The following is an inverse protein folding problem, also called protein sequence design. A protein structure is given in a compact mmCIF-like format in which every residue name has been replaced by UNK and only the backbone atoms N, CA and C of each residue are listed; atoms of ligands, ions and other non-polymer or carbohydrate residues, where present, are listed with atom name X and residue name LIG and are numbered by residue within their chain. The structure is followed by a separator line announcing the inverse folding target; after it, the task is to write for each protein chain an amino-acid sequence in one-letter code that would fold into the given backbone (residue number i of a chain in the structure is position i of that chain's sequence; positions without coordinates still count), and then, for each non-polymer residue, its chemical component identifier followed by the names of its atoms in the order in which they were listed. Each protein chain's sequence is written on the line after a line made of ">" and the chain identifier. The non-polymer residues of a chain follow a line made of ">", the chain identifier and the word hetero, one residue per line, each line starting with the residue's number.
data_IF_297664945039
#
_entry.id   IF_297664945039
#
_cell.length_a   1.000
_cell.length_b   1.000
_cell.length_c   1.000
_cell.angle_alpha   90.00
_cell.angle_beta   90.00
_cell.angle_gamma   90.00
#
_symmetry.space_group_name_H-M   'P 1'
#
loop_
_entity.id
_entity.type
_entity.pdbx_description
1 polymer ?
#
# COMPACT_ATOMS: atom_id res chain seq x y z
N UNK A 1 -3.64 -8.03 1.55
CA UNK A 1 -2.59 -7.27 0.70
C UNK A 1 -1.79 -7.69 0.31
N UNK A 2 -1.12 -7.22 -0.83
CA UNK A 2 0.18 -7.69 -1.99
C UNK A 2 1.21 -7.78 -0.51
N UNK A 3 1.89 -8.92 -0.85
CA UNK A 3 3.51 -8.81 0.21
C UNK A 3 3.86 -7.72 0.45
N UNK A 4 4.34 -7.30 -0.78
CA UNK A 4 5.11 -6.03 -0.89
C UNK A 4 4.51 -4.51 -0.30
N UNK A 5 3.15 -4.30 0.06
CA UNK A 5 2.29 -3.41 0.43
C UNK A 5 2.44 -3.84 1.83
N UNK A 6 2.25 -5.12 2.39
CA UNK A 6 2.03 -5.03 3.78
C UNK A 6 3.75 -4.77 4.45
N UNK A 7 4.45 -5.12 3.62
CA UNK A 7 6.01 -5.21 4.40
C UNK A 7 6.19 -3.87 4.25
N UNK A 8 5.77 -2.91 3.32
CA UNK A 8 5.93 -1.52 3.29
C UNK A 8 4.73 -0.90 4.47
N UNK A 9 4.05 -1.00 4.75
CA UNK A 9 3.00 -0.83 5.67
C UNK A 9 3.36 -1.05 6.78
N UNK A 10 4.04 -2.27 7.40
CA UNK A 10 4.62 -2.76 8.46
C UNK A 10 5.79 -1.74 9.07
N UNK A 11 6.58 -1.38 8.25
CA UNK A 11 8.01 -0.76 8.05
C UNK A 11 7.16 0.33 8.74
N UNK A 12 6.72 1.21 7.78
CA UNK A 12 5.94 2.78 8.52
C UNK A 12 5.39 2.92 9.63
N UNK A 13 4.47 1.95 10.04
CA UNK A 13 3.96 1.57 11.15
C UNK A 13 5.18 1.33 12.33
N UNK A 14 6.41 0.49 12.03
CA UNK A 14 7.10 0.55 12.94
C UNK A 14 7.72 2.10 13.23
N UNK A 15 7.61 3.14 12.52
CA UNK A 15 8.06 4.22 12.60
C UNK A 15 7.55 5.24 13.02
N UNK A 16 5.96 4.40 13.70
CA UNK A 16 4.77 5.33 14.42
C UNK A 16 4.12 5.85 13.84
N UNK A 17 3.66 5.94 12.02
CA UNK A 17 3.06 5.82 11.66
C UNK A 17 1.30 5.68 11.98
N UNK A 18 0.24 5.98 11.94
CA UNK A 18 -1.13 5.17 11.49
C UNK A 18 -1.06 4.78 10.34
N UNK A 19 -2.10 3.12 10.54
CA UNK A 19 -2.76 2.53 9.52
C UNK A 19 -2.73 2.99 8.38
N UNK A 20 -3.84 4.04 8.53
CA UNK A 20 -3.85 4.73 7.43
C UNK A 20 -2.92 5.34 6.80
N UNK A 21 -2.11 6.47 7.30
CA UNK A 21 -0.87 6.53 6.52
C UNK A 21 -0.22 6.00 5.90
N UNK A 22 0.48 4.78 7.20
CA UNK A 22 1.15 3.72 5.80
C UNK A 22 0.80 3.32 5.08
N UNK A 23 -0.65 2.84 5.07
CA UNK A 23 -1.54 2.08 3.83
C UNK A 23 -1.14 3.68 2.18
N UNK A 24 -1.52 4.86 2.61
CA UNK A 24 -1.41 5.58 1.60
C UNK A 24 -0.05 5.71 1.62
N UNK A 25 0.62 6.18 1.82
CA UNK A 25 2.13 6.12 1.48
C UNK A 25 2.52 4.63 0.82
N UNK A 26 2.34 3.76 1.56
CA UNK A 26 2.65 2.40 0.82
C UNK A 26 2.37 2.23 -0.74
N UNK A 27 0.89 2.18 -0.63
CA UNK A 27 -0.02 2.25 -1.52
C UNK A 27 0.75 3.06 -2.94
N UNK A 28 0.88 4.35 -2.56
CA UNK A 28 1.18 5.21 -3.65
C UNK A 28 2.88 5.06 -4.11
N UNK A 29 3.65 4.66 -3.28
CA UNK A 29 4.77 4.21 -3.89
C UNK A 29 5.28 2.40 -4.46
N UNK A 30 4.20 1.59 -3.84
CA UNK A 30 4.35 0.58 -4.42
C UNK A 30 3.48 0.42 -5.69
N UNK A 31 2.45 1.24 -5.70
CA UNK A 31 1.84 1.49 -6.90
C UNK A 31 0.57 0.08 -6.68
N UNK A 32 -0.01 -0.33 -5.42
CA UNK A 32 -1.17 -1.28 -5.17
C UNK A 32 -2.38 -0.22 -4.86
N UNK A 33 -3.49 -0.40 -5.42
CA UNK A 33 -4.80 0.03 -5.09
C UNK A 33 -5.68 -0.98 -4.80
N UNK A 34 -6.37 -0.76 -4.05
CA UNK A 34 -7.66 -1.82 -3.65
C UNK A 34 -8.90 -1.36 -4.98
N UNK A 35 -9.34 -2.20 -5.51
CA UNK A 35 -10.14 -1.82 -6.39
C UNK A 35 -11.71 -2.42 -6.01
N UNK A 36 -12.51 -1.95 -6.90
CA UNK A 36 -14.34 -2.21 -6.50
C UNK A 36 -14.27 -3.77 -6.30
N UNK A 37 -14.19 -4.74 -4.82
CA UNK A 37 -14.66 -5.80 -4.88
C UNK A 37 -13.52 -6.17 -3.80
N UNK A 38 -12.50 -5.75 -3.19
CA UNK A 38 -11.26 -5.94 -2.29
C UNK A 38 -10.21 -6.71 -3.45
N UNK A 39 -10.00 -6.55 -4.77
CA UNK A 39 -8.97 -7.35 -5.19
C UNK A 39 -7.59 -6.02 -4.92
N UNK A 40 -6.45 -6.32 -4.97
CA UNK A 40 -5.53 -5.22 -5.00
C UNK A 40 -5.12 -5.72 -6.34
N UNK A 41 -5.47 -4.24 -6.95
CA UNK A 41 -4.27 -4.34 -8.24
C UNK A 41 -3.17 -3.54 -8.18
N UNK A 42 -1.93 -4.11 -8.88
CA UNK A 42 -0.78 -3.05 -9.31
C UNK A 42 -1.27 -2.17 -10.19
N UNK A 43 -1.07 -0.71 -9.70
CA UNK A 43 -1.44 0.60 -10.55
C UNK A 43 -0.16 0.63 -11.02
N UNK A 44 0.39 0.03 -11.94
CA UNK A 44 1.70 0.22 -12.81
C UNK A 44 0.90 1.48 -13.54
N UNK A 45 1.56 2.43 -12.68
CA UNK A 45 1.24 3.63 -13.32
C UNK A 45 1.55 3.87 -15.13
N UNK A 46 0.79 3.88 -16.00
CA UNK A 46 1.25 3.95 -17.37
C UNK A 46 2.20 5.17 -17.15
N UNK A 47 3.24 5.46 -17.44
CA UNK A 47 4.35 6.28 -18.35
C UNK A 47 3.20 6.40 -19.63
#
# INVERSE_FOLDING_TARGET
>A
MPKKLEDCVKKVMAQGKSKQDAYAICSESTGYKKAKGGKWKKDKGGK
#
